data_IF_519761153439
#
_entry.id   IF_519761153439
#
_cell.length_a   1.000
_cell.length_b   1.000
_cell.length_c   1.000
_cell.angle_alpha   90.00
_cell.angle_beta   90.00
_cell.angle_gamma   90.00
#
_symmetry.space_group_name_H-M   'P 1'
#
loop_
_entity.id
_entity.type
_entity.pdbx_description
1 polymer ?
#
# COMPACT_ATOMS: atom_id res chain seq x y z
N UNK A 1 -3.84 32.63 -2.02
CA UNK A 1 -3.88 31.08 -1.10
C UNK A 1 -2.26 30.51 -0.94
N UNK A 2 -1.89 30.56 0.45
CA UNK A 2 -0.75 30.27 0.72
C UNK A 2 -1.50 28.28 0.53
N UNK A 3 -0.80 27.49 -0.84
CA UNK A 3 -1.17 25.95 -0.91
C UNK A 3 -0.41 25.22 0.19
N UNK A 4 -1.21 24.19 0.94
CA UNK A 4 -0.52 23.37 1.90
C UNK A 4 0.43 22.54 1.63
N UNK A 5 1.55 22.09 2.19
CA UNK A 5 2.03 21.35 2.51
C UNK A 5 2.01 19.84 2.73
N UNK A 6 2.09 19.11 0.99
CA UNK A 6 1.54 17.47 1.47
C UNK A 6 2.44 16.74 1.82
N UNK A 7 1.81 16.22 2.57
CA UNK A 7 2.60 15.25 3.71
C UNK A 7 2.07 13.93 4.14
N UNK A 8 0.98 13.54 3.45
CA UNK A 8 -0.10 12.32 3.44
C UNK A 8 0.13 11.53 2.20
N UNK A 9 2.21 11.32 1.41
CA UNK A 9 1.95 10.10 0.51
C UNK A 9 1.53 8.90 0.51
N UNK A 10 1.54 8.52 1.63
CA UNK A 10 0.68 6.96 2.05
C UNK A 10 -0.56 6.46 2.10
N UNK A 11 -1.44 7.67 1.87
CA UNK A 11 -2.81 7.66 1.94
C UNK A 11 -3.15 8.28 0.20
N UNK A 12 -2.49 9.06 -0.49
CA UNK A 12 -2.46 8.75 -1.95
C UNK A 12 -1.25 9.71 -2.36
N UNK A 13 -0.95 9.29 -3.77
CA UNK A 13 0.26 10.25 -4.69
C UNK A 13 -0.77 10.86 -5.43
N UNK A 14 -0.27 12.09 -5.55
CA UNK A 14 -1.08 12.85 -7.11
C UNK A 14 -0.95 12.19 -8.27
N UNK A 15 -1.66 12.33 -9.30
CA UNK A 15 -1.49 12.20 -10.43
C UNK A 15 -0.23 12.23 -10.93
N UNK A 16 0.60 11.74 -11.81
CA UNK A 16 1.52 12.45 -12.57
C UNK A 16 1.50 12.88 -13.76
N UNK A 17 2.07 13.85 -13.88
CA UNK A 17 2.01 14.44 -14.99
C UNK A 17 1.77 13.68 -16.51
N UNK A 18 3.02 12.79 -16.64
CA UNK A 18 2.66 12.26 -17.96
C UNK A 18 0.96 11.41 -17.59
N UNK A 19 0.87 10.78 -16.88
CA UNK A 19 -0.29 9.68 -16.69
C UNK A 19 -1.36 10.70 -16.48
N UNK A 20 -1.21 12.16 -16.29
CA UNK A 20 -2.79 13.37 -16.42
C UNK A 20 -2.46 13.36 -18.08
N UNK A 21 -1.52 13.27 -18.94
CA UNK A 21 -1.28 13.63 -20.56
C UNK A 21 -1.97 11.74 -21.02
N UNK A 22 -1.66 10.84 -20.61
CA UNK A 22 -1.98 9.84 -21.42
C UNK A 22 -3.27 9.42 -20.95
N UNK A 23 -4.09 9.52 -19.73
CA UNK A 23 -5.47 9.97 -19.61
C UNK A 23 -6.17 11.03 -20.91
N UNK A 24 -6.29 12.24 -20.56
CA UNK A 24 -6.20 13.31 -21.82
C UNK A 24 -6.89 12.50 -23.26
N UNK A 25 -5.36 11.76 -23.65
CA UNK A 25 -5.13 11.52 -25.19
C UNK A 25 -5.96 9.93 -25.25
N UNK A 26 -6.51 9.43 -24.19
CA UNK A 26 -7.21 8.01 -24.17
C UNK A 26 -8.66 8.70 -24.08
N UNK A 27 -9.25 9.84 -23.54
CA UNK A 27 -10.44 10.43 -23.47
C UNK A 27 -10.69 10.63 -25.07
N UNK A 28 -9.68 11.21 -25.82
CA UNK A 28 -9.89 11.80 -26.89
C UNK A 28 -10.12 10.72 -28.02
N UNK A 29 -10.27 9.12 -27.83
CA UNK A 29 -10.19 8.06 -28.78
C UNK A 29 -11.26 7.65 -29.27
N UNK A 30 -12.24 7.98 -28.48
CA UNK A 30 -13.78 7.98 -28.67
C UNK A 30 -14.39 7.09 -27.52
N UNK A 31 -15.53 6.21 -28.27
CA UNK A 31 -16.40 5.23 -27.17
C UNK A 31 -15.92 3.97 -27.16
N UNK A 32 -14.67 3.93 -26.45
CA UNK A 32 -14.16 2.61 -26.39
C UNK A 32 -15.01 1.42 -25.23
N UNK A 33 -14.98 0.20 -25.72
CA UNK A 33 -15.33 -0.74 -25.37
C UNK A 33 -14.62 -2.29 -25.30
N UNK A 34 -14.10 -2.74 -24.76
CA UNK A 34 -13.08 -4.04 -24.61
C UNK A 34 -13.47 -4.81 -25.15
N UNK A 35 -14.92 -5.19 -24.95
CA UNK A 35 -15.88 -6.38 -25.13
C UNK A 35 -16.34 -6.09 -26.27
N UNK A 36 -16.13 -4.97 -27.39
CA UNK A 36 -16.68 -4.92 -28.67
C UNK A 36 -15.89 -5.34 -29.50
N UNK A 37 -16.34 -6.08 -31.06
CA UNK A 37 -15.49 -6.75 -32.25
C UNK A 37 -14.78 -5.53 -33.15
N UNK A 38 -15.85 -4.29 -33.13
CA UNK A 38 -15.45 -3.47 -33.70
C UNK A 38 -13.69 -2.44 -33.72
N UNK A 39 -13.64 -1.69 -34.20
CA UNK A 39 -12.32 -0.31 -34.20
C UNK A 39 -12.14 -0.34 -32.70
N UNK A 40 -12.97 -0.08 -32.01
CA UNK A 40 -12.78 0.82 -30.94
C UNK A 40 -12.89 -0.30 -29.81
N UNK A 41 -13.44 -1.36 -30.17
CA UNK A 41 -12.98 -2.39 -29.47
C UNK A 41 -11.73 -3.50 -29.17
N UNK A 42 -11.16 -3.08 -30.23
CA UNK A 42 -10.13 -4.03 -30.68
C UNK A 42 -8.92 -2.61 -29.71
N UNK A 43 -9.01 -1.54 -30.10
CA UNK A 43 -8.74 -0.18 -29.33
C UNK A 43 -8.45 -0.52 -27.81
N UNK A 44 -9.56 -0.77 -27.17
CA UNK A 44 -9.93 -0.85 -26.11
C UNK A 44 -8.83 -2.32 -25.71
N UNK A 45 -8.93 -2.99 -26.59
CA UNK A 45 -8.07 -4.77 -26.16
C UNK A 45 -6.53 -4.22 -25.94
N UNK A 46 -6.84 -3.30 -26.89
CA UNK A 46 -4.93 -3.20 -27.25
C UNK A 46 -4.32 -1.95 -25.53
N UNK A 47 -5.38 -1.00 -25.04
CA UNK A 47 -4.64 -0.19 -24.31
C UNK A 47 -4.96 -1.73 -23.25
N UNK A 48 -5.64 -2.56 -22.94
CA UNK A 48 -5.58 -3.16 -21.85
C UNK A 48 -4.14 -3.92 -21.35
N UNK A 49 -4.05 -4.56 -22.72
CA UNK A 49 -3.04 -5.48 -22.78
C UNK A 49 -1.58 -4.86 -22.24
N UNK A 50 -1.53 -3.14 -23.13
CA UNK A 50 -0.32 -2.52 -23.11
C UNK A 50 -0.23 -1.86 -21.68
N UNK A 51 -1.07 -1.93 -20.79
CA UNK A 51 -1.93 -1.40 -19.45
C UNK A 51 -0.82 -2.72 -18.77
N UNK A 52 -1.63 -3.56 -18.79
CA UNK A 52 -1.31 -5.02 -18.17
C UNK A 52 0.21 -5.30 -18.14
N UNK A 53 0.56 -5.13 -19.47
CA UNK A 53 2.24 -5.80 -19.31
C UNK A 53 3.14 -4.85 -18.92
N UNK A 54 2.74 -3.45 -18.98
CA UNK A 54 3.69 -2.33 -18.15
C UNK A 54 3.65 -2.77 -16.66
N UNK A 55 2.49 -2.98 -15.97
CA UNK A 55 2.43 -3.17 -14.93
C UNK A 55 3.26 -4.61 -14.62
N UNK A 56 2.87 -5.49 -15.43
CA UNK A 56 3.95 -6.59 -15.11
C UNK A 56 5.08 -6.96 -15.07
N UNK A 57 5.75 -5.97 -16.38
CA UNK A 57 7.09 -5.41 -16.21
C UNK A 57 7.51 -4.52 -14.62
N UNK A 58 6.75 -3.91 -14.37
CA UNK A 58 7.59 -3.09 -12.95
C UNK A 58 7.76 -4.33 -11.82
N UNK A 59 6.72 -5.29 -11.64
CA UNK A 59 6.88 -5.93 -10.88
C UNK A 59 7.57 -7.24 -10.92
N UNK A 60 8.33 -7.41 -12.31
CA UNK A 60 9.06 -8.36 -12.62
C UNK A 60 7.83 -10.46 -12.81
N UNK A 61 6.87 -10.14 -13.44
CA UNK A 61 5.53 -11.20 -13.97
C UNK A 61 5.48 -11.24 -15.50
N UNK A 62 4.58 -12.19 -15.33
CA UNK A 62 3.58 -12.17 -16.98
C UNK A 62 2.38 -11.64 -16.70
N UNK A 63 1.92 -10.97 -17.94
CA UNK A 63 0.67 -10.21 -17.88
C UNK A 63 -0.58 -11.00 -17.34
N UNK A 64 -0.52 -12.29 -17.58
CA UNK A 64 -1.36 -12.91 -17.43
C UNK A 64 -1.79 -13.30 -16.16
N UNK A 65 -0.65 -13.19 -15.22
CA UNK A 65 -1.00 -13.42 -13.93
C UNK A 65 -1.51 -12.10 -12.95
N UNK A 66 -1.95 -11.11 -13.93
CA UNK A 66 -2.89 -10.19 -13.37
C UNK A 66 -4.02 -9.65 -13.91
N UNK A 67 -4.75 -9.62 -12.73
CA UNK A 67 -6.16 -9.31 -12.98
C UNK A 67 -6.55 -7.73 -12.24
N UNK A 68 -6.88 -7.13 -12.97
CA UNK A 68 -7.67 -5.79 -13.04
C UNK A 68 -8.59 -5.67 -12.02
N UNK A 69 -8.72 -4.76 -10.85
CA UNK A 69 -9.65 -4.41 -10.14
C UNK A 69 -9.87 -3.16 -9.50
N UNK A 70 -11.24 -2.85 -8.97
CA UNK A 70 -11.43 -1.57 -8.65
C UNK A 70 -10.49 -1.13 -7.41
N UNK A 71 -10.15 -1.52 -6.68
CA UNK A 71 -8.95 -0.99 -5.52
C UNK A 71 -8.22 -1.97 -5.13
N UNK A 72 -7.54 -2.06 -4.29
CA UNK A 72 -6.26 -2.93 -3.69
C UNK A 72 -7.49 -3.75 -2.55
N UNK A 73 -8.82 -3.45 -2.32
CA UNK A 73 -9.68 -3.66 -1.53
C UNK A 73 -10.31 -5.05 -2.15
N UNK A 74 -10.63 -4.67 -3.16
CA UNK A 74 -11.60 -6.02 -3.90
C UNK A 74 -10.33 -6.93 -4.35
N UNK A 75 -8.94 -6.87 -4.54
CA UNK A 75 -8.25 -7.29 -4.86
C UNK A 75 -7.94 -8.58 -3.47
N UNK A 76 -8.10 -7.68 -2.36
CA UNK A 76 -8.28 -8.59 -1.06
C UNK A 76 -9.12 -9.40 -1.17
N UNK A 77 -10.64 -8.69 -1.45
CA UNK A 77 -11.66 -9.55 -1.07
C UNK A 77 -11.80 -11.12 -1.89
N UNK A 78 -11.48 -10.57 -2.84
CA UNK A 78 -11.28 -11.65 -3.97
C UNK A 78 -10.66 -12.87 -3.42
N UNK A 79 -9.07 -12.85 -3.30
CA UNK A 79 -8.36 -13.59 -2.35
C UNK A 79 -8.96 -14.38 -1.33
N UNK A 80 -9.44 -13.30 -0.17
CA UNK A 80 -10.00 -14.13 1.34
C UNK A 80 -11.12 -14.52 0.89
N UNK A 81 -12.08 -14.15 0.01
CA UNK A 81 -13.39 -14.78 0.16
C UNK A 81 -12.99 -15.99 -1.02
N UNK A 82 -12.32 -16.79 -1.55
CA UNK A 82 -11.21 -18.03 -2.11
C UNK A 82 -11.17 -18.89 -1.10
N UNK A 83 -10.65 -18.57 0.33
CA UNK A 83 -10.38 -19.32 1.35
C UNK A 83 -11.26 -19.40 2.53
N UNK A 84 -10.92 -20.32 3.49
CA UNK A 84 -12.05 -20.53 4.86
C UNK A 84 -11.38 -20.86 5.78
N UNK A 85 -9.73 -20.71 5.94
CA UNK A 85 -9.34 -20.96 7.11
C UNK A 85 -7.49 -19.78 6.58
N UNK A 86 -8.00 -18.72 7.29
CA UNK A 86 -7.28 -17.50 7.24
C UNK A 86 -6.37 -17.06 8.18
N UNK A 87 -4.93 -17.04 8.32
CA UNK A 87 -4.68 -16.65 9.43
C UNK A 87 -4.05 -15.07 8.80
N UNK A 88 -3.62 -13.61 9.25
CA UNK A 88 -3.70 -12.78 9.11
C UNK A 88 -2.93 -12.27 10.18
N UNK A 89 -1.42 -10.69 9.95
CA UNK A 89 -0.91 -10.03 10.89
C UNK A 89 -2.08 -9.24 11.54
N UNK A 90 -1.60 -8.94 12.90
CA UNK A 90 -2.56 -8.17 13.66
C UNK A 90 -2.41 -6.61 13.15
N UNK A 91 -1.34 -6.09 11.82
CA UNK A 91 -1.25 -5.43 11.71
C UNK A 91 -1.48 -4.55 10.31
N UNK A 92 -2.29 -5.87 9.62
CA UNK A 92 -3.24 -5.04 8.33
C UNK A 92 -3.72 -4.38 8.24
N UNK A 93 -3.99 -3.79 6.73
CA UNK A 93 -4.89 -3.00 6.32
C UNK A 93 -6.33 -3.69 6.99
N UNK A 94 -7.23 -2.91 7.17
CA UNK A 94 -8.20 -2.62 7.44
C UNK A 94 -9.69 -3.73 6.37
N UNK A 95 -8.67 -3.34 5.05
CA UNK A 95 -9.45 -4.10 4.12
C UNK A 95 -9.06 -5.72 4.40
N UNK A 96 -8.31 -6.01 5.17
CA UNK A 96 -7.71 -7.76 5.51
C UNK A 96 -8.64 -7.93 6.71
N UNK A 97 -8.34 -7.28 7.53
CA UNK A 97 -8.64 -7.44 8.96
C UNK A 97 -10.62 -7.65 8.95
N UNK A 98 -11.03 -6.70 8.32
CA UNK A 98 -12.71 -6.94 8.18
C UNK A 98 -13.19 -8.19 7.21
N UNK A 99 -11.95 -8.29 6.33
CA UNK A 99 -12.69 -9.32 5.13
C UNK A 99 -12.32 -10.42 5.77
N UNK A 100 -11.28 -10.96 6.59
CA UNK A 100 -11.01 -12.39 6.76
C UNK A 100 -11.67 -13.06 7.52
N UNK A 101 -11.85 -12.22 8.60
CA UNK A 101 -13.11 -12.94 9.67
C UNK A 101 -12.66 -13.49 10.40
N UNK A 102 -11.32 -14.02 10.79
CA UNK A 102 -10.73 -14.89 11.40
C UNK A 102 -10.22 -14.39 12.58
N UNK A 103 -9.66 -15.05 13.78
CA UNK A 103 -9.35 -14.72 14.97
C UNK A 103 -7.98 -15.10 15.57
N UNK A 104 -7.28 -15.72 14.11
CA UNK A 104 -6.56 -16.01 14.01
C UNK A 104 -4.96 -14.94 13.58
N UNK A 105 -4.65 -14.71 14.65
CA UNK A 105 -3.87 -13.24 14.33
C UNK A 105 -2.51 -13.81 14.86
N UNK A 106 -1.40 -13.11 13.72
CA UNK A 106 -0.16 -13.20 14.19
C UNK A 106 0.23 -12.29 14.66
N UNK A 107 0.78 -12.17 16.10
CA UNK A 107 0.69 -10.71 16.61
C UNK A 107 2.58 -10.16 16.01
N UNK A 108 2.84 -9.00 17.19
CA UNK A 108 3.49 -8.47 15.70
C UNK A 108 4.87 -8.00 17.73
N UNK A 109 6.31 -7.59 17.51
CA UNK A 109 6.92 -7.12 18.30
C UNK A 109 6.96 -5.62 18.74
N UNK A 110 7.16 -5.01 19.70
CA UNK A 110 7.17 -3.44 20.10
C UNK A 110 7.50 -2.78 18.21
N UNK A 111 8.32 -3.23 17.72
CA UNK A 111 8.87 -2.34 16.75
C UNK A 111 8.12 -2.63 15.46
N UNK A 112 6.85 -3.52 15.70
CA UNK A 112 6.24 -4.00 14.34
C UNK A 112 6.04 -5.07 13.31
N UNK A 113 7.65 -5.95 13.89
CA UNK A 113 7.15 -6.71 13.17
C UNK A 113 6.81 -8.14 13.55
N UNK A 114 6.64 -8.65 12.44
CA UNK A 114 5.58 -10.27 12.27
C UNK A 114 6.51 -11.13 13.41
N UNK A 115 5.99 -11.89 14.45
CA UNK A 115 6.66 -12.91 15.26
C UNK A 115 6.47 -14.19 14.70
N UNK A 116 7.44 -14.24 14.05
CA UNK A 116 7.96 -15.42 12.87
C UNK A 116 7.66 -16.91 13.92
N UNK A 117 8.31 -17.01 15.19
CA UNK A 117 8.02 -18.15 15.89
C UNK A 117 6.60 -18.59 16.25
N UNK A 118 5.83 -17.34 16.53
CA UNK A 118 4.40 -17.92 16.87
C UNK A 118 3.41 -18.28 15.24
N UNK A 119 3.81 -17.96 14.04
CA UNK A 119 3.21 -18.18 12.95
C UNK A 119 3.94 -19.71 12.93
N UNK A 120 4.97 -19.97 13.25
CA UNK A 120 4.96 -21.56 12.99
C UNK A 120 4.57 -22.34 14.05
N UNK A 121 4.65 -21.63 14.85
CA UNK A 121 3.91 -22.68 16.04
C UNK A 121 2.25 -22.93 16.04
N UNK A 122 1.59 -21.14 15.28
CA UNK A 122 0.37 -21.69 14.92
C UNK A 122 -0.46 -22.44 13.31
N UNK A 123 0.71 -22.36 12.77
CA UNK A 123 0.84 -23.26 11.50
C UNK A 123 0.98 -24.94 11.76
N UNK A 124 1.76 -25.35 12.29
CA UNK A 124 2.09 -26.36 13.37
C UNK A 124 0.85 -27.30 13.57
N UNK A 125 0.16 -26.15 14.68
CA UNK A 125 -0.87 -26.93 15.07
C UNK A 125 -2.23 -26.95 14.46
N UNK A 126 -2.64 -26.00 13.04
CA UNK A 126 -4.02 -26.13 12.32
C UNK A 126 -3.62 -26.68 10.96
N UNK A 127 -2.60 -27.48 10.70
CA UNK A 127 -1.84 -27.54 8.84
C UNK A 127 -2.07 -29.28 9.46
N UNK A 128 -2.74 -29.51 10.77
CA UNK A 128 -3.18 -31.12 10.92
C UNK A 128 -4.59 -31.76 9.77
N UNK A 129 -5.33 -30.56 10.34
CA UNK A 129 -6.51 -30.67 9.28
C UNK A 129 -6.63 -30.47 7.81
N UNK A 130 -5.66 -30.93 7.10
CA UNK A 130 -5.63 -30.94 5.61
C UNK A 130 -6.35 -29.94 4.87
N UNK A 131 -6.66 -28.61 5.54
CA UNK A 131 -7.62 -27.71 4.68
C UNK A 131 -6.97 -26.73 4.20
N UNK A 132 -6.50 -26.23 3.43
CA UNK A 132 -5.84 -24.99 2.67
C UNK A 132 -6.13 -23.50 3.82
N UNK A 133 -4.53 -23.37 3.91
CA UNK A 133 -4.89 -22.36 4.82
C UNK A 133 -4.00 -21.48 4.00
N UNK A 134 -4.38 -19.79 4.14
CA UNK A 134 -4.38 -18.94 3.43
C UNK A 134 -3.42 -18.03 4.96
N UNK A 135 -2.30 -17.35 4.33
CA UNK A 135 -1.32 -16.44 5.21
C UNK A 135 -1.19 -14.99 4.77
N UNK A 136 -1.85 -14.22 5.10
CA UNK A 136 -2.04 -13.06 4.87
C UNK A 136 -1.11 -12.02 5.96
N UNK A 137 0.19 -11.18 4.94
CA UNK A 137 0.89 -10.20 5.63
C UNK A 137 1.17 -9.38 4.43
N UNK A 138 1.09 -7.99 5.13
CA UNK A 138 1.10 -7.05 4.38
C UNK A 138 2.94 -6.88 4.17
N UNK A 139 3.54 -6.69 2.95
CA UNK A 139 4.97 -6.04 2.89
C UNK A 139 5.58 -5.01 3.78
N UNK A 140 4.91 -3.28 3.35
CA UNK A 140 5.43 -2.56 4.17
C UNK A 140 3.65 -1.78 5.01
N UNK A 141 4.32 -1.58 6.39
CA UNK A 141 3.20 -1.60 7.12
C UNK A 141 2.44 0.14 7.05
N UNK A 142 1.59 0.57 6.61
CA UNK A 142 0.91 2.20 6.28
C UNK A 142 0.96 3.19 7.30
N UNK A 143 1.21 3.00 8.14
CA UNK A 143 1.45 3.57 9.71
C UNK A 143 2.86 3.68 9.65
N UNK A 144 3.80 2.71 10.34
CA UNK A 144 4.85 2.91 10.55
C UNK A 144 5.98 2.76 9.48
N UNK A 145 5.61 2.38 8.09
CA UNK A 145 6.79 2.11 6.67
C UNK A 145 7.53 1.16 7.48
N UNK A 146 7.44 -0.07 8.39
CA UNK A 146 7.97 -0.58 8.46
C UNK A 146 8.25 -2.08 7.42
N UNK A 147 9.35 -3.10 7.11
CA UNK A 147 8.83 -3.82 6.12
C UNK A 147 8.96 -5.12 6.80
N UNK A 148 8.27 -5.79 6.24
CA UNK A 148 7.97 -7.16 7.34
C UNK A 148 8.62 -8.05 6.42
N UNK A 149 9.18 -9.13 7.09
CA UNK A 149 10.04 -10.13 6.69
C UNK A 149 9.15 -11.56 5.71
N UNK A 150 8.63 -11.15 4.49
CA UNK A 150 8.18 -11.57 4.05
C UNK A 150 8.45 -13.25 3.67
N UNK A 151 9.85 -13.11 3.06
CA UNK A 151 10.31 -14.51 2.46
C UNK A 151 10.46 -15.12 3.79
N UNK A 152 10.70 -14.72 4.99
CA UNK A 152 10.89 -16.01 5.93
C UNK A 152 9.42 -16.19 6.61
N UNK A 153 8.16 -15.38 6.58
CA UNK A 153 6.64 -16.08 6.25
C UNK A 153 6.30 -16.63 5.10
N UNK A 154 7.24 -16.66 3.84
CA UNK A 154 6.71 -17.69 2.88
C UNK A 154 7.15 -18.71 3.01
N UNK A 155 8.69 -18.91 3.16
CA UNK A 155 9.28 -20.26 3.77
C UNK A 155 8.71 -21.09 4.81
N UNK A 156 8.18 -20.43 5.99
CA UNK A 156 7.49 -21.14 7.21
C UNK A 156 5.81 -21.84 6.21
N UNK A 157 5.42 -20.20 5.56
CA UNK A 157 3.80 -21.01 5.64
C UNK A 157 4.09 -22.19 4.53
N UNK A 158 4.91 -22.52 3.57
CA UNK A 158 5.51 -23.55 2.58
C UNK A 158 5.54 -25.05 3.54
N UNK A 159 5.97 -24.77 4.27
CA UNK A 159 6.78 -26.33 5.19
C UNK A 159 5.75 -26.34 6.10
N UNK A 160 4.83 -25.87 5.89
CA UNK A 160 3.18 -26.72 6.66
C UNK A 160 2.04 -26.53 5.29
N UNK A 161 2.37 -26.50 4.21
CA UNK A 161 1.77 -26.66 2.86
C UNK A 161 0.31 -25.34 2.56
N UNK A 162 0.76 -23.85 3.35
CA UNK A 162 -0.19 -22.31 3.64
C UNK A 162 0.16 -22.56 2.04
N UNK A 163 -0.46 -21.48 1.58
CA UNK A 163 -0.73 -20.12 0.42
C UNK A 163 -0.49 -18.57 0.93
N UNK A 164 0.38 -17.66 0.64
CA UNK A 164 0.72 -16.81 1.35
C UNK A 164 -0.05 -15.44 0.15
N UNK A 165 -0.50 -14.66 0.74
CA UNK A 165 -1.08 -13.15 0.30
C UNK A 165 -0.18 -12.27 0.86
N UNK A 166 -0.19 -10.97 0.30
CA UNK A 166 1.01 -10.22 0.30
C UNK A 166 0.61 -8.69 0.05
N UNK A 167 -0.16 -8.22 0.97
CA UNK A 167 -0.36 -7.00 0.22
C UNK A 167 0.61 -6.33 0.61
N UNK A 168 0.98 -5.48 -1.02
CA UNK A 168 1.95 -5.16 -1.54
C UNK A 168 1.85 -3.40 -1.77
N UNK A 169 0.52 -3.04 -1.45
CA UNK A 169 -0.04 -1.67 -1.58
C UNK A 169 0.72 -0.51 -1.55
N UNK A 170 1.72 -0.23 -0.14
CA UNK A 170 2.72 0.49 0.22
C UNK A 170 4.07 -0.12 -0.49
N UNK A 171 4.62 -1.29 -0.83
CA UNK A 171 5.94 -1.80 -1.48
C UNK A 171 5.54 -1.19 -2.71
N UNK A 172 4.92 -1.04 -3.74
CA UNK A 172 4.74 -0.67 -5.12
C UNK A 172 5.46 0.84 -5.09
N UNK A 173 6.14 0.76 -5.83
CA UNK A 173 6.99 2.04 -6.32
C UNK A 173 7.95 2.26 -5.53
N UNK A 174 8.33 1.47 -4.14
CA UNK A 174 8.69 2.33 -2.80
C UNK A 174 10.13 0.60 -2.67
N UNK A 175 9.95 -0.40 -2.99
CA UNK A 175 10.64 -1.48 -2.83
C UNK A 175 10.53 -2.13 -4.20
N UNK A 176 11.50 -2.62 -4.68
CA UNK A 176 12.15 -3.61 -6.09
C UNK A 176 11.07 -4.87 -5.61
N UNK A 177 9.95 -5.29 -6.79
CA UNK A 177 9.13 -6.06 -6.07
C UNK A 177 9.58 -7.13 -7.78
N UNK A 178 9.63 -8.32 -6.94
CA UNK A 178 10.10 -9.14 -8.44
C UNK A 178 9.44 -10.86 -8.13
N UNK A 179 8.22 -10.47 -8.29
CA UNK A 179 6.84 -11.62 -7.79
C UNK A 179 7.51 -12.89 -8.05
N UNK A 180 7.93 -13.19 -9.46
CA UNK A 180 8.10 -14.48 -9.47
C UNK A 180 9.07 -15.28 -8.72
N UNK A 181 10.29 -14.02 -8.19
CA UNK A 181 11.72 -14.56 -7.36
C UNK A 181 11.17 -14.49 -5.94
N UNK A 182 9.74 -13.17 -5.62
CA UNK A 182 9.70 -13.40 -4.19
C UNK A 182 9.07 -14.93 -4.16
N UNK A 183 8.05 -15.65 -4.83
CA UNK A 183 7.56 -16.70 -4.44
C UNK A 183 6.28 -16.64 -3.51
N UNK A 184 5.69 -15.85 -3.17
CA UNK A 184 4.54 -15.63 -3.13
C UNK A 184 3.53 -15.54 -3.58
N UNK A 185 2.29 -16.43 -3.66
CA UNK A 185 1.03 -17.04 -4.08
C UNK A 185 0.11 -16.29 -4.80
N UNK A 186 -0.06 -14.83 -3.88
CA UNK A 186 -1.08 -14.04 -4.48
C UNK A 186 -0.40 -12.17 -3.56
N UNK A 187 -0.36 -11.26 -4.68
CA UNK A 187 0.19 -10.34 -4.07
C UNK A 187 -0.97 -9.20 -4.76
N UNK A 188 -1.55 -8.04 -4.08
CA UNK A 188 -1.91 -7.24 -3.66
C UNK A 188 -1.69 -5.53 -4.08
N UNK A 189 -1.81 -4.92 -5.31
CA UNK A 189 -1.09 -3.81 -5.67
C UNK A 189 -2.42 -2.64 -5.59
N UNK A 190 -1.92 -1.16 -5.95
CA UNK A 190 -2.62 -0.44 -6.04
C UNK A 190 -2.35 1.27 -6.61
N UNK A 191 -3.25 1.36 -7.70
CA UNK A 191 -2.47 2.59 -8.64
C UNK A 191 -2.15 3.69 -8.38
N UNK A 192 -3.43 4.34 -7.08
CA UNK A 192 -3.20 5.45 -6.56
C UNK A 192 -1.72 5.85 -5.68
N UNK A 193 -1.26 4.58 -5.44
CA UNK A 193 -0.20 4.56 -4.68
C UNK A 193 1.13 5.06 -5.44
N UNK A 194 1.18 4.77 -6.65
CA UNK A 194 2.44 5.32 -7.66
C UNK A 194 1.73 6.08 -8.60
N UNK A 195 0.99 7.12 -8.35
CA UNK A 195 0.35 8.43 -9.43
C UNK A 195 -0.65 7.86 -10.14
N UNK A 196 -1.24 7.25 -10.09
CA UNK A 196 -2.01 6.81 -10.92
C UNK A 196 -3.64 7.27 -10.32
N UNK A 197 -4.78 6.76 -11.47
CA UNK A 197 -6.02 7.36 -10.69
C UNK A 197 -6.42 6.67 -9.49
N UNK A 198 -7.40 7.05 -8.93
CA UNK A 198 -7.95 6.31 -7.58
C UNK A 198 -9.11 5.38 -8.90
N UNK A 199 -9.48 4.43 -7.61
CA UNK A 199 -10.48 3.54 -8.40
C UNK A 199 -9.90 2.18 -9.08
N UNK A 200 -8.32 1.80 -9.19
CA UNK A 200 -7.75 0.95 -9.87
C UNK A 200 -6.61 0.18 -8.93
N UNK A 201 -7.03 -1.34 -9.17
CA UNK A 201 -5.90 -1.70 -7.94
C UNK A 201 -5.68 -3.34 -9.14
N UNK A 202 -4.91 -3.85 -8.55
CA UNK A 202 -4.65 -5.29 -9.31
C UNK A 202 -4.26 -6.66 -8.53
N UNK A 203 -5.02 -7.48 -8.56
CA UNK A 203 -4.46 -8.91 -7.89
C UNK A 203 -3.32 -9.44 -8.87
N UNK A 204 -2.35 -9.95 -8.37
CA UNK A 204 -1.72 -10.79 -8.91
C UNK A 204 -1.21 -12.28 -8.24
N UNK A 205 -1.01 -13.36 -9.29
CA UNK A 205 -1.38 -14.19 -8.62
C UNK A 205 -0.57 -15.31 -10.16
N UNK A 206 -0.19 -16.51 -9.38
CA UNK A 206 0.08 -17.43 -9.78
C UNK A 206 -1.51 -18.36 -10.51
N UNK A 207 -1.28 -18.49 -12.23
CA UNK A 207 -2.46 -18.92 -12.84
C UNK A 207 -2.74 -20.78 -11.65
N UNK A 208 -2.31 -20.94 -11.28
CA UNK A 208 -2.03 -22.30 -10.69
C UNK A 208 -3.19 -22.57 -9.35
N UNK A 209 -3.72 -21.57 -9.06
CA UNK A 209 -4.78 -21.51 -8.14
C UNK A 209 -6.30 -21.47 -8.59
N UNK A 210 -7.22 -22.08 -8.41
CA UNK A 210 -8.87 -22.03 -9.04
C UNK A 210 -9.33 -20.34 -7.66
N UNK A 211 -8.91 -19.22 -8.20
CA UNK A 211 -9.50 -18.43 -7.30
C UNK A 211 -11.84 -18.33 -7.63
N UNK A 212 -12.19 -18.01 -6.40
CA UNK A 212 -13.62 -18.13 -6.42
C UNK A 212 -13.95 -16.44 -7.33
N UNK A 213 -14.52 -16.12 -8.29
CA UNK A 213 -14.78 -14.88 -8.33
C UNK A 213 -16.00 -14.56 -7.65
N UNK A 214 -15.91 -13.12 -7.14
CA UNK A 214 -16.78 -12.39 -6.62
C UNK A 214 -18.03 -11.72 -6.99
N UNK A 215 -17.64 -11.16 -8.30
CA UNK A 215 -18.47 -10.33 -8.98
C UNK A 215 -18.04 -11.17 -10.05
N UNK A 216 -19.54 -11.95 -10.43
CA UNK A 216 -19.83 -12.51 -11.52
C UNK A 216 -20.77 -11.43 -12.62
N UNK A 217 -20.63 -12.11 -14.02
CA UNK A 217 -21.17 -11.34 -15.00
C UNK A 217 -20.55 -12.02 -16.27
N UNK A 218 -19.90 -10.76 -17.03
CA UNK A 218 -19.57 -11.46 -18.34
C UNK A 218 -18.12 -11.85 -18.04
N UNK A 219 -17.53 -12.03 -19.39
CA UNK A 219 -16.52 -12.65 -19.49
C UNK A 219 -14.51 -11.81 -19.04
N UNK A 220 -15.23 -10.66 -18.43
CA UNK A 220 -13.96 -9.68 -18.56
C UNK A 220 -12.57 -9.90 -17.41
N UNK A 221 -11.76 -9.72 -17.57
CA UNK A 221 -10.94 -10.71 -16.55
C UNK A 221 -10.55 -11.47 -16.25
N UNK A 222 -11.09 -12.49 -17.41
CA UNK A 222 -10.88 -14.41 -17.61
C UNK A 222 -11.75 -14.57 -16.87
N UNK A 223 -13.14 -14.39 -16.87
CA UNK A 223 -14.34 -14.33 -15.58
C UNK A 223 -13.67 -13.98 -14.23
N UNK A 224 -12.59 -14.02 -13.95
CA UNK A 224 -12.04 -13.52 -12.60
C UNK A 224 -12.80 -12.57 -11.93
N UNK A 225 -13.66 -11.66 -12.70
CA UNK A 225 -13.74 -10.04 -12.32
C UNK A 225 -14.85 -9.33 -13.32
N UNK A 226 -15.92 -9.84 -13.60
CA UNK A 226 -16.88 -9.26 -14.57
C UNK A 226 -17.23 -8.05 -14.32
N UNK A 227 -17.86 -7.19 -15.26
CA UNK A 227 -18.40 -5.79 -15.52
C UNK A 227 -17.19 -4.93 -16.58
N UNK A 228 -17.63 -4.17 -17.19
CA UNK A 228 -17.11 -2.94 -17.90
C UNK A 228 -15.55 -2.49 -17.54
N UNK A 229 -14.73 -2.92 -17.88
CA UNK A 229 -13.60 -2.13 -17.29
C UNK A 229 -12.96 -1.17 -17.67
N UNK A 230 -12.57 -0.79 -16.17
CA UNK A 230 -12.14 0.98 -16.29
C UNK A 230 -11.37 1.19 -16.74
N UNK A 231 -11.31 1.49 -18.30
CA UNK A 231 -9.87 2.01 -18.96
C UNK A 231 -9.59 3.30 -18.71
N UNK A 232 -9.94 4.34 -18.10
CA UNK A 232 -9.18 5.47 -17.92
C UNK A 232 -8.16 4.89 -16.78
N UNK A 233 -8.96 4.13 -15.62
CA UNK A 233 -7.95 3.76 -14.62
C UNK A 233 -7.29 2.62 -14.75
N UNK A 234 -7.39 1.67 -15.48
CA UNK A 234 -6.16 1.09 -16.15
C UNK A 234 -4.73 1.69 -16.96
N UNK A 235 -5.29 2.00 -17.69
CA UNK A 235 -4.39 2.83 -18.68
C UNK A 235 -3.54 3.93 -18.00
N UNK A 236 -3.76 4.35 -17.33
CA UNK A 236 -3.64 5.50 -15.85
C UNK A 236 -2.15 4.60 -14.93
N UNK A 237 -3.34 3.28 -14.09
CA UNK A 237 -2.13 2.68 -14.12
C UNK A 237 -0.88 1.84 -14.66
N UNK A 238 -1.17 1.72 -15.59
CA UNK A 238 -0.24 0.74 -16.67
C UNK A 238 0.84 1.99 -17.02
N UNK A 239 0.46 3.39 -17.22
CA UNK A 239 1.30 4.58 -17.27
C UNK A 239 2.07 4.54 -16.10
N UNK A 240 1.67 4.74 -15.10
CA UNK A 240 2.47 4.91 -13.78
C UNK A 240 3.43 4.11 -13.68
N UNK A 241 2.96 2.84 -13.90
CA UNK A 241 3.58 1.57 -14.04
C UNK A 241 5.14 1.61 -14.57
N UNK A 242 5.01 1.81 -16.01
CA UNK A 242 5.73 2.24 -17.10
C UNK A 242 6.68 3.26 -16.77
N UNK A 243 6.40 4.32 -16.35
CA UNK A 243 7.42 4.99 -16.06
C UNK A 243 8.37 4.75 -14.96
N UNK A 244 7.97 4.17 -13.68
CA UNK A 244 8.26 3.88 -12.80
C UNK A 244 9.44 2.61 -13.06
N UNK A 245 9.17 1.56 -14.32
CA UNK A 245 9.90 0.57 -14.19
C UNK A 245 10.95 0.76 -15.58
N UNK A 246 11.29 2.16 -15.95
CA UNK A 246 11.90 2.97 -16.55
C UNK A 246 13.20 3.88 -15.98
N UNK A 247 13.11 4.10 -14.74
CA UNK A 247 13.63 4.42 -13.67
C UNK A 247 14.65 3.29 -13.57
N UNK A 248 16.16 3.81 -13.84
CA UNK A 248 17.32 2.95 -14.27
C UNK A 248 17.53 2.39 -12.87
N UNK A 249 17.18 2.81 -11.58
CA UNK A 249 16.92 2.46 -10.01
C UNK A 249 16.05 3.63 -9.43
N UNK A 250 15.15 2.56 -8.69
CA UNK A 250 14.15 3.29 -7.60
C UNK A 250 15.32 3.95 -6.53
N UNK A 251 15.55 5.15 -6.23
CA UNK A 251 16.18 5.58 -5.53
C UNK A 251 15.32 6.72 -4.55
N UNK A 252 15.68 6.80 -3.20
CA UNK A 252 15.60 7.03 -2.20
C UNK A 252 16.40 7.92 -1.46
N UNK A 253 17.28 8.04 -1.91
CA UNK A 253 18.43 9.50 -0.83
C UNK A 253 17.70 10.18 -0.88
N UNK A 254 17.15 11.44 -1.54
CA UNK A 254 16.72 12.36 -1.01
C UNK A 254 15.71 12.48 -0.21
N UNK A 255 14.52 11.66 -0.48
CA UNK A 255 13.63 11.41 0.53
C UNK A 255 14.03 10.97 1.60
N UNK A 256 14.92 9.71 1.90
CA UNK A 256 15.58 9.05 3.20
C UNK A 256 16.38 10.70 3.86
N UNK A 257 17.05 11.46 3.17
CA UNK A 257 17.28 12.84 3.79
C UNK A 257 16.53 13.78 4.63
N UNK A 258 15.44 14.09 3.83
CA UNK A 258 14.38 14.71 4.47
C UNK A 258 13.55 14.06 5.54
N UNK A 259 13.59 13.17 5.94
CA UNK A 259 12.74 12.05 6.68
C UNK A 259 13.81 12.13 7.47
N UNK A 260 15.22 11.73 7.76
CA UNK A 260 15.82 12.02 8.95
C UNK A 260 16.26 12.96 9.08
N UNK A 261 16.36 14.15 7.96
CA UNK A 261 16.51 15.63 8.98
C UNK A 261 15.12 15.93 9.92
N UNK A 262 14.00 16.19 9.28
CA UNK A 262 12.91 16.27 10.31
C UNK A 262 12.71 15.31 11.24
N UNK A 263 13.05 14.13 11.57
CA UNK A 263 13.26 13.50 12.39
C UNK A 263 13.98 14.33 13.75
N UNK A 264 15.20 14.10 13.27
CA UNK A 264 16.16 14.54 14.32
C UNK A 264 16.18 16.39 14.70
N UNK A 265 15.65 16.83 13.82
CA UNK A 265 15.06 18.30 14.09
C UNK A 265 13.55 18.25 15.37
N UNK A 266 12.82 17.36 14.69
CA UNK A 266 11.86 16.88 15.50
C UNK A 266 12.18 16.54 17.50
N UNK A 267 12.68 15.78 17.58
CA UNK A 267 13.38 14.98 18.92
C UNK A 267 13.90 15.87 19.51
N UNK A 268 15.43 16.64 18.91
CA UNK A 268 15.74 18.48 19.49
C UNK A 268 14.79 19.31 19.67
N UNK A 269 13.77 19.88 19.55
CA UNK A 269 12.72 20.56 19.63
C UNK A 269 11.94 20.02 20.68
N UNK A 270 11.52 18.73 20.57
CA UNK A 270 10.90 18.31 21.62
C UNK A 270 10.79 16.62 21.89
N UNK A 271 11.90 16.63 22.99
CA UNK A 271 12.46 15.25 23.18
C UNK A 271 11.49 14.26 23.70
N UNK A 272 10.23 14.67 23.99
CA UNK A 272 9.18 13.92 24.57
C UNK A 272 8.87 13.17 23.77
N UNK A 273 8.97 13.02 21.97
CA UNK A 273 8.37 12.40 20.83
C UNK A 273 8.76 11.45 20.90
N UNK A 274 7.76 10.44 21.00
CA UNK A 274 8.28 8.97 20.45
C UNK A 274 7.84 8.77 18.78
N UNK A 275 8.93 8.12 18.28
CA UNK A 275 8.84 7.47 17.26
C UNK A 275 8.63 5.91 16.87
N UNK A 276 7.88 5.63 16.60
CA UNK A 276 7.45 4.36 16.40
C UNK A 276 7.83 3.34 15.14
N UNK A 277 8.52 2.09 15.33
CA UNK A 277 8.90 1.33 14.25
C UNK A 277 10.34 1.97 13.88
N UNK A 278 10.85 2.92 13.98
CA UNK A 278 12.19 3.49 14.05
C UNK A 278 13.50 2.81 14.21
N UNK A 279 12.96 1.25 15.15
CA UNK A 279 14.47 0.37 15.07
C UNK A 279 14.58 -0.40 14.10
N UNK A 280 13.83 -0.57 13.05
CA UNK A 280 13.98 -1.42 12.35
C UNK A 280 13.99 -1.04 10.72
N UNK A 281 14.28 -1.94 9.97
CA UNK A 281 14.25 -1.63 8.55
C UNK A 281 12.66 -1.16 8.03
N UNK A 282 12.59 -0.04 7.18
CA UNK A 282 11.30 0.57 7.05
C UNK A 282 11.32 1.34 5.87
N UNK A 283 10.75 1.57 5.17
CA UNK A 283 10.64 2.33 4.01
C UNK A 283 11.04 3.79 4.06
N UNK A 284 11.67 4.43 3.17
CA UNK A 284 12.40 5.94 3.50
C UNK A 284 11.41 7.15 3.40
N UNK A 285 10.32 7.05 3.09
CA UNK A 285 9.17 8.20 3.29
C UNK A 285 8.31 8.21 4.60
N UNK A 286 8.20 6.94 5.36
CA UNK A 286 7.05 7.43 6.05
C UNK A 286 7.98 7.60 7.73
N UNK A 287 7.49 8.52 8.65
CA UNK A 287 7.57 8.60 9.81
C UNK A 287 6.20 8.52 10.78
N UNK A 288 6.42 8.10 11.72
CA UNK A 288 4.73 7.62 12.79
C UNK A 288 5.39 8.28 13.71
N UNK A 289 4.87 9.13 14.54
CA UNK A 289 5.39 9.84 15.84
C UNK A 289 4.16 10.14 16.64
N UNK A 290 4.09 10.18 17.65
CA UNK A 290 3.42 10.48 19.07
C UNK A 290 4.01 11.31 20.14
N UNK A 291 3.00 12.23 20.85
CA UNK A 291 3.14 12.87 21.66
C UNK A 291 2.50 11.87 23.27
N UNK A 292 3.17 11.64 23.79
CA UNK A 292 2.16 11.06 25.57
C UNK A 292 1.08 11.39 25.66
N UNK A 293 1.00 12.83 26.22
CA UNK A 293 -0.17 13.37 26.59
C UNK A 293 -0.64 14.50 25.88
N UNK A 294 -0.69 14.02 24.09
CA UNK A 294 -1.51 14.91 23.06
C UNK A 294 -2.46 14.13 22.76
N UNK A 295 -3.77 14.68 22.55
CA UNK A 295 -4.63 13.63 21.22
C UNK A 295 -4.05 14.01 20.10
N UNK A 296 -4.00 12.96 19.59
CA UNK A 296 -3.71 13.16 17.88
C UNK A 296 -5.12 14.00 17.13
N UNK A 297 -5.79 14.58 17.17
CA UNK A 297 -6.71 15.41 16.62
C UNK A 297 -6.56 16.56 16.89
N UNK A 298 -6.20 17.01 18.18
CA UNK A 298 -5.27 18.12 18.79
C UNK A 298 -4.21 18.67 18.01
N UNK A 299 -3.63 17.54 17.63
CA UNK A 299 -1.84 17.63 17.12
C UNK A 299 -2.16 18.19 15.27
N UNK A 300 -2.82 17.12 14.55
CA UNK A 300 -3.34 16.86 13.40
C UNK A 300 -4.53 18.61 12.82
N UNK A 301 -4.83 19.17 13.89
CA UNK A 301 -5.60 20.24 13.13
C UNK A 301 -4.57 21.47 13.41
N UNK A 302 -3.84 21.34 14.54
CA UNK A 302 -2.70 22.85 14.39
C UNK A 302 -1.94 22.30 13.45
N UNK A 303 -1.42 21.13 12.73
CA UNK A 303 -1.06 20.94 11.80
C UNK A 303 -1.44 21.69 10.45
N UNK A 304 -2.78 21.15 10.50
CA UNK A 304 -3.14 21.84 9.54
C UNK A 304 -3.92 23.46 9.17
N UNK A 305 -3.89 23.57 10.25
CA UNK A 305 -3.85 25.08 10.57
C UNK A 305 -2.99 25.97 10.34
N UNK A 306 -1.51 25.11 10.67
CA UNK A 306 0.10 25.80 9.58
C UNK A 306 0.17 25.06 8.64
N UNK A 307 -1.13 24.66 7.43
CA UNK A 307 -0.95 24.55 6.39
C UNK A 307 -0.27 23.17 6.04
N UNK A 308 -0.17 22.62 6.79
CA UNK A 308 0.54 21.11 6.97
C UNK A 308 -0.41 19.68 6.62
N UNK A 309 -0.42 18.81 5.39
CA UNK A 309 -1.47 17.99 5.17
C UNK A 309 -0.50 16.78 5.47
N UNK A 310 -0.84 16.36 6.51
CA UNK A 310 -0.39 14.59 7.93
C UNK A 310 -1.88 14.04 7.91
N UNK A 311 -1.34 13.04 8.19
CA UNK A 311 -2.32 11.98 8.43
C UNK A 311 -2.33 11.45 10.06
N UNK A 312 -3.81 11.14 10.93
CA UNK A 312 -3.55 10.21 12.06
C UNK A 312 -3.15 8.87 11.54
N UNK A 313 -2.76 7.92 12.19
CA UNK A 313 -2.26 6.64 11.82
C UNK A 313 -3.46 5.70 11.55
N UNK A 314 -5.05 6.44 12.31
CA UNK A 314 -5.88 6.02 12.22
C UNK A 314 -6.81 6.18 10.87
N UNK A 315 -6.04 7.25 9.94
CA UNK A 315 -7.00 8.22 9.11
C UNK A 315 -8.04 7.05 8.20
N UNK A 316 -8.53 5.76 8.19
CA UNK A 316 -9.30 5.26 7.16
C UNK A 316 -10.69 5.66 7.49
N UNK A 317 -10.90 6.10 8.65
CA UNK A 317 -12.27 5.75 9.22
C UNK A 317 -12.84 7.11 8.94
N UNK A 318 -14.13 7.34 8.25
CA UNK A 318 -15.29 8.19 7.97
C UNK A 318 -14.91 10.01 9.12
N UNK A 319 -14.08 9.96 8.71
CA UNK A 319 -13.34 11.55 9.83
C UNK A 319 -13.10 11.23 10.94
N UNK A 320 -13.25 10.53 11.52
CA UNK A 320 -13.44 10.11 13.03
C UNK A 320 -11.95 10.12 13.32
N UNK A 321 -11.22 10.48 14.39
CA UNK A 321 -9.50 9.79 14.42
C UNK A 321 -9.99 8.68 15.86
N UNK A 322 -9.78 7.23 14.83
CA UNK A 322 -10.03 5.84 16.07
C UNK A 322 -8.86 5.53 16.25
N UNK A 323 -8.53 4.81 17.38
CA UNK A 323 -7.69 4.64 18.14
C UNK A 323 -6.46 3.40 17.16
N UNK A 324 -5.32 3.95 17.25
CA UNK A 324 -4.57 2.78 15.83
C UNK A 324 -4.70 1.72 16.41
N UNK A 325 -4.91 0.22 15.83
CA UNK A 325 -5.21 -0.80 15.81
C UNK A 325 -3.39 -1.33 15.70
N UNK A 326 -2.56 -0.77 14.75
CA UNK A 326 -1.36 -1.07 15.00
C UNK A 326 -0.71 -0.70 15.88
N UNK A 327 -0.65 0.61 16.22
CA UNK A 327 0.24 1.55 17.60
C UNK A 327 -0.09 0.12 18.87
N UNK A 328 -1.61 -0.25 18.70
CA UNK A 328 -1.77 -0.85 19.79
C UNK A 328 -1.88 -2.41 19.77
N UNK A 329 -1.36 -3.12 18.27
CA UNK A 329 -0.69 -4.37 18.08
C UNK A 329 0.85 -4.10 18.58
N UNK A 330 1.34 -3.25 18.54
CA UNK A 330 2.62 -2.78 18.68
C UNK A 330 3.48 -2.57 20.33
N UNK A 331 2.11 -2.60 21.41
CA UNK A 331 2.14 -2.69 22.79
C UNK A 331 2.05 -1.47 23.62
N UNK A 332 2.03 -0.30 22.38
CA UNK A 332 1.86 1.18 22.89
C UNK A 332 0.40 1.71 23.14
N UNK A 333 -0.17 1.05 23.46
CA UNK A 333 -1.87 1.26 23.93
C UNK A 333 -2.18 3.24 23.87
N UNK A 334 -1.46 3.28 24.91
CA UNK A 334 -1.37 4.73 25.41
C UNK A 334 -1.18 5.93 24.32
N UNK A 335 -0.23 5.26 23.37
CA UNK A 335 0.21 6.13 22.32
C UNK A 335 -1.16 6.05 20.97
N UNK A 336 -1.67 5.11 20.90
CA UNK A 336 -2.05 4.70 19.99
C UNK A 336 -3.53 5.65 19.14
N UNK A 337 -4.56 6.68 20.06
CA UNK A 337 -5.02 7.69 19.22
C UNK A 337 -4.01 9.12 19.53
N UNK A 338 -3.15 9.05 19.92
CA UNK A 338 -2.32 10.11 19.80
C UNK A 338 -1.31 10.35 18.93
N UNK A 339 -1.14 9.31 17.92
CA UNK A 339 0.02 8.53 16.37
C UNK A 339 -0.47 9.64 15.35
N UNK A 340 0.70 10.57 15.01
CA UNK A 340 0.48 11.11 13.38
C UNK A 340 1.56 10.80 12.39
N UNK A 341 1.01 10.55 11.60
CA UNK A 341 1.93 9.76 10.53
C UNK A 341 2.40 10.90 9.48
N UNK A 342 3.47 11.10 9.29
CA UNK A 342 3.84 12.06 8.22
C UNK A 342 4.79 11.65 6.96
N UNK A 343 4.42 11.19 6.06
CA UNK A 343 4.61 10.78 4.62
C UNK A 343 5.33 11.61 3.39
N UNK A 344 6.39 11.42 2.74
CA UNK A 344 6.86 11.98 1.60
C UNK A 344 6.28 11.47 0.37
N UNK A 345 6.65 11.46 -0.65
CA UNK A 345 7.00 10.78 -1.73
C UNK A 345 7.27 9.50 -1.68
N UNK A 346 7.21 8.52 -2.19
CA UNK A 346 7.34 7.36 -2.36
C UNK A 346 9.21 6.92 -2.89
N UNK A 347 9.71 8.12 -3.40
CA UNK A 347 11.07 8.03 -3.99
C UNK A 347 11.31 9.37 -4.41
N UNK A 348 12.61 9.62 -4.98
CA UNK A 348 13.45 10.52 -5.62
C UNK A 348 12.56 11.27 -6.76
N UNK A 349 12.26 10.42 -7.47
CA UNK A 349 11.67 11.08 -8.75
C UNK A 349 10.54 11.49 -8.66
N UNK A 350 9.42 10.96 -7.90
CA UNK A 350 8.13 11.53 -7.48
C UNK A 350 8.54 13.06 -6.85
N UNK A 351 9.39 12.90 -6.57
CA UNK A 351 9.50 14.39 -5.16
C UNK A 351 10.27 15.18 -6.18
N UNK A 352 10.66 15.03 -7.20
CA UNK A 352 11.84 15.95 -8.21
C UNK A 352 10.65 16.78 -8.98
N UNK A 353 9.25 15.58 -9.54
CA UNK A 353 8.55 15.84 -10.80
C UNK A 353 7.48 16.52 -10.17
N UNK A 354 6.86 16.14 -8.98
CA UNK A 354 5.89 16.60 -8.49
C UNK A 354 5.65 17.95 -7.54
N UNK A 355 6.43 17.82 -6.45
CA UNK A 355 7.26 18.92 -5.44
C UNK A 355 8.20 18.66 -4.53
N UNK A 356 9.10 19.89 -4.77
CA UNK A 356 10.21 19.70 -3.75
C UNK A 356 9.49 20.11 -2.59
N UNK A 357 9.99 19.27 -1.36
CA UNK A 357 9.88 19.77 -0.50
C UNK A 357 11.26 20.71 0.29
N UNK A 358 11.11 21.83 0.95
CA UNK A 358 12.25 23.05 1.27
C UNK A 358 12.67 22.21 2.75
N UNK A 359 14.30 22.14 2.79
CA UNK A 359 14.66 22.53 4.20
C UNK A 359 13.92 23.45 5.18
N UNK A 360 13.47 25.07 4.85
CA UNK A 360 13.12 25.62 5.47
C UNK A 360 11.32 25.50 5.73
N UNK A 361 10.48 24.28 5.17
CA UNK A 361 9.50 24.10 5.01
C UNK A 361 9.19 23.20 6.41
N UNK A 362 10.44 22.36 6.28
CA UNK A 362 10.63 20.87 7.40
C UNK A 362 10.97 21.90 8.89
N UNK A 363 11.55 22.71 8.97
CA UNK A 363 11.93 23.26 10.36
C UNK A 363 10.91 24.21 10.60
N UNK A 364 9.82 24.45 9.60
CA UNK A 364 8.42 25.52 10.13
C UNK A 364 7.55 24.05 10.17
N UNK A 365 7.88 23.02 9.84
CA UNK A 365 7.04 21.89 10.37
C UNK A 365 7.46 21.03 11.97
N UNK A 366 8.59 20.78 11.98
CA UNK A 366 9.09 21.05 13.31
C UNK A 366 8.61 22.15 14.46
N UNK A 367 9.08 23.16 13.91
CA UNK A 367 8.38 24.33 15.33
C UNK A 367 7.29 24.61 15.75
N UNK A 368 6.15 23.81 14.55
CA UNK A 368 5.04 23.94 14.72
C UNK A 368 4.84 22.44 15.56
N UNK A 369 5.40 21.20 15.27
CA UNK A 369 5.51 20.68 16.37
C UNK A 369 5.73 20.40 17.56
N UNK A 370 6.43 21.58 17.79
CA UNK A 370 7.34 21.19 19.39
C UNK A 370 6.16 22.22 20.33
N UNK A 371 5.40 23.28 19.59
CA UNK A 371 4.59 24.22 19.60
C UNK A 371 3.03 23.31 20.10
N UNK A 372 2.63 22.28 20.02
CA UNK A 372 1.75 21.09 20.13
C UNK A 372 1.59 20.75 21.89
#
# INVERSE_FOLDING_TARGET
MIKSIYLDYNATVPILNEVKKTLLDCMDLGPINASSVHFYGREGKNILQIARSNIANLINTKSENIIFTSSATEAINLILGSFQNIVVSSIEHLAVLNSSKTDLLIPVDINGIVDLDYLEQLLKKISKDKKQILISVMWVNNETGVIQPIKDVINISKKYGGFVHCDAAQALGKIKIDFDKLGVDFLTISGHKIGAPSGIGALVYNNNFNLLPQILGGGQENGMRAGTENILGIIGFGEAARIISELPEITHSKVKFLRDYISNKIITLRPETVFLGDKVERVSNTILIALPNTPGDLALMKLDLANFSVSSGSACSSGKISKSHVVTAMGYDQLASNSIRISFPPNDFILETERLITIQELDRLAECWSNI
#
